data_IF_106559210390
#
_entry.id   IF_106559210390
#
_cell.length_a   1.000
_cell.length_b   1.000
_cell.length_c   1.000
_cell.angle_alpha   90.00
_cell.angle_beta   90.00
_cell.angle_gamma   90.00
#
_symmetry.space_group_name_H-M   'P 1'
#
loop_
_entity.id
_entity.type
_entity.pdbx_description
1 polymer ?
#
# COMPACT_ATOMS: atom_id res chain seq x y z
N UNK A 1 -31.45 14.76 -37.87
CA UNK A 1 -31.13 15.55 -36.30
C UNK A 1 -30.09 14.39 -35.77
N UNK A 2 -28.49 14.46 -35.46
CA UNK A 2 -27.68 13.45 -34.71
C UNK A 2 -28.33 13.74 -32.95
N UNK A 3 -28.64 13.49 -32.29
CA UNK A 3 -29.09 13.49 -31.06
C UNK A 3 -27.33 13.83 -30.24
N UNK A 4 -27.74 14.99 -29.64
CA UNK A 4 -26.32 15.33 -28.50
C UNK A 4 -25.41 14.67 -28.35
N UNK A 5 -24.71 14.56 -27.67
CA UNK A 5 -23.13 13.74 -27.16
C UNK A 5 -23.77 13.99 -26.06
N UNK A 6 -24.37 12.94 -24.26
CA UNK A 6 -24.52 13.03 -23.17
C UNK A 6 -23.42 13.53 -22.59
N UNK A 7 -23.03 14.78 -21.46
CA UNK A 7 -21.83 14.48 -20.65
C UNK A 7 -21.74 13.19 -19.64
N UNK A 8 -20.87 12.89 -19.40
CA UNK A 8 -21.31 11.39 -18.18
C UNK A 8 -20.06 12.28 -17.00
N UNK A 9 -20.28 12.86 -16.12
CA UNK A 9 -19.54 13.77 -15.17
C UNK A 9 -18.85 12.45 -14.66
N UNK A 10 -17.32 12.06 -14.63
CA UNK A 10 -16.62 10.97 -13.69
C UNK A 10 -15.65 11.90 -12.84
N UNK A 11 -16.40 11.68 -11.59
CA UNK A 11 -16.00 12.20 -10.32
C UNK A 11 -14.42 11.65 -9.83
N UNK A 12 -13.54 12.33 -10.19
CA UNK A 12 -12.35 10.94 -9.84
C UNK A 12 -11.96 11.37 -7.63
N UNK A 13 -12.79 9.86 -7.54
CA UNK A 13 -13.04 9.59 -6.29
C UNK A 13 -11.39 9.10 -5.68
N UNK A 14 -10.59 9.27 -5.04
CA UNK A 14 -9.58 8.53 -4.30
C UNK A 14 -9.55 7.71 -3.53
N UNK A 15 -9.75 5.72 -3.94
CA UNK A 15 -9.93 4.67 -3.42
C UNK A 15 -8.24 4.18 -3.25
N UNK A 16 -8.59 4.96 -2.05
CA UNK A 16 -6.65 4.68 -1.42
C UNK A 16 -6.62 4.10 0.17
N UNK A 17 -7.77 3.96 0.73
CA UNK A 17 -8.38 2.96 1.71
C UNK A 17 -7.91 1.24 2.27
N UNK A 18 -8.33 0.78 3.07
CA UNK A 18 -7.83 -0.51 3.46
C UNK A 18 -8.75 -1.36 3.06
N UNK A 19 -10.11 -0.70 2.76
CA UNK A 19 -11.59 -1.03 2.67
C UNK A 19 -11.91 -1.15 1.32
N UNK A 20 -11.09 -0.29 0.21
CA UNK A 20 -10.85 -0.11 -1.40
C UNK A 20 -10.00 -1.15 -2.20
N UNK A 21 -9.45 -1.99 -0.71
CA UNK A 21 -7.94 -2.95 -1.73
C UNK A 21 -9.31 -3.90 -1.82
N UNK A 22 -9.50 -5.09 -3.01
CA UNK A 22 -10.01 -6.01 -2.95
C UNK A 22 -8.70 -7.48 -2.43
N UNK A 23 -9.81 -8.09 -1.56
CA UNK A 23 -8.98 -9.43 -1.16
C UNK A 23 -9.13 -10.39 -1.88
N UNK A 24 -8.14 -11.42 -2.20
CA UNK A 24 -8.32 -12.62 -2.83
C UNK A 24 -7.63 -13.55 -2.25
N UNK A 25 -7.16 -14.82 -2.56
CA UNK A 25 -6.28 -15.77 -2.04
C UNK A 25 -4.63 -15.45 -3.10
N UNK A 26 -4.87 -15.04 -3.72
CA UNK A 26 -3.34 -14.49 -4.28
C UNK A 26 -2.59 -13.60 -3.72
N UNK A 27 -3.06 -12.42 -3.12
CA UNK A 27 -2.72 -11.19 -2.06
C UNK A 27 -3.10 -11.63 -0.61
N UNK A 28 -3.91 -12.78 -0.05
CA UNK A 28 -4.29 -12.55 1.52
C UNK A 28 -2.78 -12.44 2.58
N UNK A 29 -2.01 -13.10 2.00
CA UNK A 29 -0.34 -12.84 2.56
C UNK A 29 0.17 -11.75 2.60
N UNK A 30 -0.29 -10.72 1.65
CA UNK A 30 0.75 -9.35 1.41
C UNK A 30 -0.44 -8.68 2.27
N UNK A 31 -1.42 -8.84 2.51
CA UNK A 31 -2.50 -8.31 3.41
C UNK A 31 -2.48 -8.53 4.84
N UNK A 32 -2.00 -9.75 5.32
CA UNK A 32 -2.12 -10.13 6.61
C UNK A 32 -0.62 -9.45 6.91
N UNK A 33 0.18 -9.62 6.28
CA UNK A 33 1.66 -9.07 6.63
C UNK A 33 1.76 -7.53 6.61
N UNK A 34 0.77 -6.66 6.02
CA UNK A 34 0.47 -5.66 6.24
C UNK A 34 -0.20 -5.05 7.89
N UNK A 35 -0.78 -5.46 7.68
CA UNK A 35 -2.24 -5.87 8.97
C UNK A 35 -1.53 -6.46 10.31
N UNK A 36 -0.82 -7.09 9.77
CA UNK A 36 -0.04 -7.59 11.61
C UNK A 36 1.49 -6.70 11.45
N UNK A 37 1.65 -5.93 10.81
CA UNK A 37 3.19 -5.78 10.97
C UNK A 37 3.41 -4.76 12.06
N UNK A 38 2.70 -4.06 13.11
CA UNK A 38 2.83 -3.53 14.09
C UNK A 38 2.68 -4.59 15.04
N UNK A 39 2.69 -5.80 15.32
CA UNK A 39 2.31 -6.80 16.35
C UNK A 39 4.05 -7.68 16.21
N UNK A 40 4.36 -7.89 15.14
CA UNK A 40 5.33 -8.60 14.32
C UNK A 40 6.82 -7.37 15.26
N UNK A 41 7.81 -8.90 15.62
CA UNK A 41 9.16 -8.12 15.92
C UNK A 41 9.98 -7.85 14.77
N UNK A 42 9.37 -8.13 13.52
CA UNK A 42 10.29 -7.42 12.35
C UNK A 42 9.57 -5.92 11.98
N UNK A 43 10.84 -5.77 11.75
CA UNK A 43 10.12 -3.66 11.70
C UNK A 43 11.22 -3.33 10.49
N UNK A 44 11.07 -4.58 9.21
CA UNK A 44 11.43 -4.31 7.78
C UNK A 44 10.42 -5.39 7.16
N UNK A 45 10.22 -5.31 5.85
CA UNK A 45 9.74 -6.52 4.62
C UNK A 45 9.48 -5.71 3.55
N UNK A 46 9.61 -6.92 2.52
CA UNK A 46 9.45 -6.46 0.94
C UNK A 46 8.54 -7.21 0.37
N UNK A 47 7.76 -6.18 -0.07
CA UNK A 47 6.56 -6.47 -1.09
C UNK A 47 6.84 -6.75 -2.84
N UNK A 48 6.46 -7.82 -3.05
CA UNK A 48 7.39 -8.25 -4.49
C UNK A 48 5.94 -8.10 -5.38
N UNK A 49 5.54 -8.50 -6.59
CA UNK A 49 4.80 -8.45 -7.76
C UNK A 49 4.88 -8.09 -8.88
N UNK A 50 4.11 -8.62 -9.97
CA UNK A 50 4.09 -7.52 -11.23
C UNK A 50 3.10 -6.50 -11.07
N UNK A 51 3.23 -5.63 -12.37
CA UNK A 51 2.92 -4.40 -12.72
C UNK A 51 1.27 -4.72 -12.19
N UNK A 52 0.72 -3.64 -11.42
CA UNK A 52 -0.50 -3.41 -11.33
C UNK A 52 -1.29 -4.22 -9.96
N UNK A 53 0.26 -5.12 -9.93
CA UNK A 53 -0.75 -5.96 -8.59
C UNK A 53 -0.91 -5.47 -7.24
N UNK A 54 -0.99 -4.38 -6.93
CA UNK A 54 -1.60 -3.15 -5.91
C UNK A 54 -0.59 -2.49 -4.70
N UNK A 55 0.65 -3.28 -5.01
CA UNK A 55 1.52 -2.69 -4.44
C UNK A 55 2.01 -1.54 -3.49
N UNK A 56 1.63 -0.35 -4.40
CA UNK A 56 1.61 0.99 -4.09
C UNK A 56 0.43 1.14 -3.44
N UNK A 57 -0.72 0.70 -3.90
CA UNK A 57 -2.10 1.23 -2.78
C UNK A 57 -1.78 0.38 -1.23
N UNK A 58 -1.23 -1.31 -1.01
CA UNK A 58 -1.06 -1.36 0.24
C UNK A 58 0.11 -1.27 0.71
N UNK A 59 1.27 -0.03 -0.14
CA UNK A 59 2.18 1.14 0.96
C UNK A 59 1.65 2.00 1.40
N UNK A 60 0.04 2.76 0.55
CA UNK A 60 -0.55 3.94 0.71
C UNK A 60 -0.96 3.34 2.27
N UNK A 61 -2.08 2.39 1.88
CA UNK A 61 -2.82 1.60 3.32
C UNK A 61 -1.83 1.62 4.90
N UNK A 62 -0.99 1.23 4.45
CA UNK A 62 0.22 0.41 5.24
C UNK A 62 0.32 2.26 6.41
N UNK A 63 1.01 3.41 5.12
CA UNK A 63 1.74 4.45 5.70
C UNK A 63 0.24 5.31 6.34
N UNK A 64 -0.69 4.88 5.75
CA UNK A 64 -2.33 5.89 6.35
C UNK A 64 -2.51 5.18 8.10
N UNK A 65 -2.32 3.79 8.12
CA UNK A 65 -2.48 3.23 9.34
C UNK A 65 -1.29 3.37 10.83
N UNK A 66 -0.13 4.29 10.17
CA UNK A 66 1.27 4.34 10.64
C UNK A 66 1.44 5.56 11.75
N UNK A 67 0.70 5.05 12.75
CA UNK A 67 1.19 6.15 14.20
C UNK A 67 2.62 6.22 14.05
N UNK A 68 2.89 7.63 13.50
CA UNK A 68 4.41 7.94 13.69
C UNK A 68 5.16 7.90 14.90
N UNK A 69 4.01 8.23 16.43
CA UNK A 69 4.29 8.34 17.83
C UNK A 69 5.19 6.76 18.23
N UNK A 70 4.68 5.56 17.89
CA UNK A 70 5.00 4.50 17.99
C UNK A 70 6.34 3.91 17.97
N UNK A 71 7.03 4.78 17.01
CA UNK A 71 8.12 3.95 16.31
C UNK A 71 9.28 5.35 16.53
N UNK A 72 9.81 4.69 17.28
CA UNK A 72 11.40 5.86 17.39
C UNK A 72 11.73 5.12 15.85
N UNK A 73 11.89 5.70 14.78
CA UNK A 73 12.80 5.46 13.85
C UNK A 73 14.09 5.60 13.98
N UNK A 74 14.56 4.68 14.28
CA UNK A 74 16.37 5.41 14.78
C UNK A 74 17.43 6.02 13.57
N UNK A 75 17.82 7.01 14.08
CA UNK A 75 18.05 7.99 12.97
C UNK A 75 19.31 7.49 12.73
N UNK A 76 19.58 7.25 11.18
CA UNK A 76 20.81 6.45 10.59
C UNK A 76 20.92 5.13 10.83
N UNK A 77 20.38 4.22 9.90
CA UNK A 77 21.28 2.98 9.15
C UNK A 77 21.93 3.66 7.44
N UNK A 78 22.94 3.41 7.19
CA UNK A 78 23.54 3.28 6.16
C UNK A 78 23.03 3.71 4.99
N UNK A 79 22.73 4.35 4.33
CA UNK A 79 21.62 4.23 2.76
C UNK A 79 21.83 3.18 2.21
N UNK A 80 23.22 2.92 1.66
CA UNK A 80 23.84 1.95 0.94
C UNK A 80 23.04 0.59 0.79
N UNK A 81 21.89 0.73 0.23
CA UNK A 81 20.94 -0.44 -0.36
C UNK A 81 21.84 -1.78 -0.93
N UNK A 82 22.91 -1.78 -1.81
CA UNK A 82 23.88 -2.34 -1.91
C UNK A 82 24.48 -3.50 -0.92
N UNK A 83 24.42 -3.18 0.38
CA UNK A 83 25.41 -3.73 0.88
C UNK A 83 24.60 -4.70 1.90
N UNK A 84 23.51 -5.13 1.37
CA UNK A 84 22.34 -6.34 1.84
C UNK A 84 22.45 -7.38 1.50
N UNK A 85 22.81 -7.14 -0.01
CA UNK A 85 22.82 -8.44 -0.66
C UNK A 85 24.43 -9.04 -0.69
#
# INVERSE_FOLDING_TARGET
MYKDQLTIEMPKRPALDREDFMVNECNYEAIQFIDTFYQGKMKTGVLIGSKGSGKSHLVNVFCKNFEKEKWIISEKRDKNIYKIF
#
